data_IF_188085585764
#
_entry.id   IF_188085585764
#
_cell.length_a   1.000
_cell.length_b   1.000
_cell.length_c   1.000
_cell.angle_alpha   90.00
_cell.angle_beta   90.00
_cell.angle_gamma   90.00
#
_symmetry.space_group_name_H-M   'P 1'
#
loop_
_entity.id
_entity.type
_entity.pdbx_description
1 polymer ?
#
# COMPACT_ATOMS: atom_id res chain seq x y z
N UNK A 1 19.97 2.94 3.77
CA UNK A 1 19.40 3.02 5.08
C UNK A 1 17.71 1.78 4.73
N UNK A 2 17.30 1.17 5.73
CA UNK A 2 16.46 0.20 5.32
C UNK A 2 15.46 1.23 5.55
N UNK A 3 14.43 1.16 4.96
CA UNK A 3 12.90 1.91 5.06
C UNK A 3 12.38 1.10 6.61
N UNK A 4 11.56 2.02 7.61
CA UNK A 4 11.03 1.27 8.12
C UNK A 4 9.64 0.63 7.72
N UNK A 5 9.06 -0.81 8.70
CA UNK A 5 8.54 -0.96 7.99
C UNK A 5 6.58 -0.08 8.66
N UNK A 6 5.84 -0.18 8.21
CA UNK A 6 4.61 0.88 8.25
C UNK A 6 3.42 -0.32 8.18
N UNK A 7 2.67 0.44 9.15
CA UNK A 7 1.20 -0.49 9.30
C UNK A 7 0.16 -0.42 8.46
N UNK A 8 -0.92 -0.75 8.14
CA UNK A 8 -1.70 -0.40 7.30
C UNK A 8 -2.27 0.62 7.66
N UNK A 9 -2.47 1.31 8.72
CA UNK A 9 -2.90 2.33 9.07
C UNK A 9 -1.68 3.43 8.89
N UNK A 10 -0.56 3.10 9.39
CA UNK A 10 0.03 4.51 8.75
C UNK A 10 0.37 4.35 7.23
N UNK A 11 0.45 3.33 6.63
CA UNK A 11 0.38 3.54 5.33
C UNK A 11 -0.84 3.92 4.05
N UNK A 12 -1.87 3.93 4.79
CA UNK A 12 -3.62 4.75 4.63
C UNK A 12 -2.88 6.41 5.03
N UNK A 13 -2.71 6.96 6.32
CA UNK A 13 -2.07 7.66 6.70
C UNK A 13 -1.50 8.66 5.42
N UNK A 14 0.12 7.51 5.10
CA UNK A 14 0.70 8.00 4.05
C UNK A 14 0.08 7.93 2.64
N UNK A 15 -0.46 7.78 2.02
CA UNK A 15 -1.12 7.71 1.24
C UNK A 15 -2.76 8.80 1.10
N UNK A 16 -3.28 9.53 2.18
CA UNK A 16 -4.45 9.61 2.44
C UNK A 16 -5.68 9.04 1.91
N UNK A 17 -5.42 7.63 2.51
CA UNK A 17 -7.11 6.94 1.73
C UNK A 17 -6.84 5.92 3.31
N UNK A 18 -8.71 5.82 3.30
CA UNK A 18 -8.88 4.62 4.31
C UNK A 18 -7.92 3.03 4.17
N UNK A 19 -7.83 3.04 5.09
CA UNK A 19 -7.59 1.52 5.92
C UNK A 19 -8.37 0.67 4.80
N UNK A 20 -9.68 0.54 4.61
CA UNK A 20 -10.30 -0.19 4.05
C UNK A 20 -9.80 -0.02 2.00
N UNK A 21 -9.55 0.95 1.71
CA UNK A 21 -8.88 1.23 0.53
C UNK A 21 -7.65 0.44 0.24
N UNK A 22 -7.07 0.41 1.36
CA UNK A 22 -5.69 0.23 1.27
C UNK A 22 -5.50 -1.91 1.23
N UNK A 23 -6.84 -1.75 1.89
CA UNK A 23 -7.10 -3.53 1.70
C UNK A 23 -7.55 -4.08 0.63
N UNK A 24 -8.23 -3.50 0.08
CA UNK A 24 -8.71 -3.34 -1.11
C UNK A 24 -7.30 -3.40 -2.45
N UNK A 25 -6.89 -2.36 -2.14
CA UNK A 25 -5.92 -2.42 -3.05
C UNK A 25 -4.76 -3.47 -3.28
N UNK A 26 -4.57 -3.98 -1.86
CA UNK A 26 -3.73 -5.14 -1.72
C UNK A 26 -4.49 -6.43 -2.38
N UNK A 27 -5.57 -6.72 -2.21
CA UNK A 27 -6.58 -7.38 -3.04
C UNK A 27 -6.92 -7.61 -4.58
N UNK A 28 -6.55 -6.47 -4.80
CA UNK A 28 -7.24 -5.79 -6.07
C UNK A 28 -6.57 -5.33 -7.27
N UNK A 29 -5.31 -4.67 -6.99
CA UNK A 29 -4.36 -3.99 -7.61
C UNK A 29 -3.08 -4.47 -7.16
N UNK A 30 -2.66 -5.20 -6.49
CA UNK A 30 -1.41 -5.87 -6.16
C UNK A 30 -0.64 -4.87 -5.31
N UNK A 31 -1.21 -3.72 -4.92
CA UNK A 31 -0.51 -3.25 -3.90
C UNK A 31 0.72 -4.27 -3.13
N UNK A 32 2.32 -3.59 -3.17
CA UNK A 32 3.08 -4.31 -2.87
C UNK A 32 2.92 -4.04 -1.00
N UNK A 33 2.70 -5.46 -0.76
CA UNK A 33 2.51 -5.71 1.05
C UNK A 33 3.87 -7.18 1.27
N UNK A 34 3.74 -6.61 2.77
CA UNK A 34 3.79 -7.88 3.18
C UNK A 34 3.38 -8.42 4.82
N UNK A 35 3.00 -9.81 4.36
CA UNK A 35 2.43 -10.90 5.80
C UNK A 35 3.40 -11.03 6.79
N UNK A 36 3.42 -10.49 7.83
CA UNK A 36 4.29 -10.51 8.91
C UNK A 36 3.58 -11.05 10.21
N UNK A 37 3.84 -12.53 10.33
CA UNK A 37 2.65 -12.73 11.04
C UNK A 37 1.14 -12.63 10.91
N UNK A 38 0.63 -12.16 11.54
CA UNK A 38 -1.14 -11.85 11.09
C UNK A 38 -0.71 -10.17 10.18
N UNK A 39 0.19 -9.43 10.65
CA UNK A 39 -0.16 -7.88 9.98
C UNK A 39 0.63 -8.09 9.00
N UNK A 40 0.18 -7.06 8.04
CA UNK A 40 0.51 -6.77 6.76
C UNK A 40 1.42 -5.30 6.95
N UNK A 41 2.28 -5.36 6.38
CA UNK A 41 3.37 -4.74 7.05
C UNK A 41 3.86 -4.31 5.11
N UNK A 42 4.36 -2.82 5.30
CA UNK A 42 4.52 -1.99 3.82
C UNK A 42 5.95 -1.44 3.92
N UNK A 43 6.30 -1.27 2.57
CA UNK A 43 7.62 -0.50 2.84
C UNK A 43 7.38 1.01 1.91
N UNK A 44 7.51 2.24 2.34
CA UNK A 44 7.30 3.37 1.91
C UNK A 44 7.94 3.58 0.35
N UNK A 45 8.77 3.07 0.25
CA UNK A 45 9.37 2.97 -1.01
C UNK A 45 9.06 2.27 -1.89
N UNK A 46 8.59 1.23 -1.80
CA UNK A 46 7.92 0.46 -2.95
C UNK A 46 6.38 0.84 -2.90
N UNK A 47 5.69 0.94 -2.21
CA UNK A 47 4.16 1.65 -2.18
C UNK A 47 4.46 2.37 -3.08
N UNK A 48 5.22 3.93 -2.73
CA UNK A 48 5.15 5.23 -3.85
C UNK A 48 5.90 4.68 -4.89
N UNK A 49 6.74 3.74 -4.98
CA UNK A 49 6.56 3.36 -6.40
C UNK A 49 5.77 2.61 -7.26
N UNK A 50 4.83 1.71 -7.31
CA UNK A 50 3.70 1.33 -7.02
C UNK A 50 2.49 2.55 -7.45
N UNK A 51 2.53 3.55 -6.49
CA UNK A 51 1.77 5.05 -7.08
C UNK A 51 2.15 5.59 -8.22
N UNK A 52 3.48 5.47 -8.71
CA UNK A 52 3.60 6.33 -9.81
C UNK A 52 3.73 5.53 -10.60
N UNK A 53 3.95 4.43 -10.78
CA UNK A 53 3.64 3.39 -11.92
C UNK A 53 2.33 3.54 -12.48
N UNK A 54 1.00 4.09 -11.71
CA UNK A 54 -0.54 3.88 -12.05
C UNK A 54 -0.84 2.78 -11.28
N UNK A 55 -0.38 2.27 -10.18
CA UNK A 55 -1.08 0.84 -9.68
C UNK A 55 -2.23 1.31 -9.07
N UNK A 56 -2.30 2.63 -8.31
CA UNK A 56 -3.68 2.82 -7.66
C UNK A 56 -4.44 3.74 -8.40
N UNK A 57 -4.65 3.97 -10.05
CA UNK A 57 -5.09 4.40 -11.04
C UNK A 57 -6.02 3.68 -11.17
N UNK A 58 -7.59 4.39 -11.45
CA UNK A 58 -9.24 3.98 -11.33
C UNK A 58 -9.07 3.78 -13.01
N UNK A 59 -9.27 2.82 -13.31
CA UNK A 59 -9.35 2.22 -14.73
C UNK A 59 -10.63 3.15 -15.32
N UNK A 60 -10.20 4.20 -16.17
CA UNK A 60 -11.40 4.50 -16.70
C UNK A 60 -11.80 4.17 -18.38
N UNK A 61 -13.44 4.15 -18.46
CA UNK A 61 -13.56 3.81 -19.88
C UNK A 61 -13.72 5.14 -20.71
#
# INVERSE_FOLDING_TARGET
MTDPWLSADDIAAHLGVTKDTVYTWIAEKGMPAHKIGRLWKFQASDVDAWVRGGGATEPRA
#
